data_IF_460849198350
#
_entry.id   IF_460849198350
#
_cell.length_a   1.000
_cell.length_b   1.000
_cell.length_c   1.000
_cell.angle_alpha   90.00
_cell.angle_beta   90.00
_cell.angle_gamma   90.00
#
_symmetry.space_group_name_H-M   'P 1'
#
loop_
_entity.id
_entity.type
_entity.pdbx_description
1 polymer ?
#
# COMPACT_ATOMS: atom_id res chain seq x y z
N UNK A 1 1.69 8.79 -2.01
CA UNK A 1 1.38 7.80 -1.43
C UNK A 1 0.60 7.47 -0.15
N UNK A 2 1.79 7.76 0.59
CA UNK A 2 1.75 7.88 2.20
C UNK A 2 0.40 8.52 2.54
N UNK A 3 0.50 9.72 1.94
CA UNK A 3 -0.95 11.05 2.23
C UNK A 3 -1.98 10.22 1.82
N UNK A 4 -2.20 9.23 0.92
CA UNK A 4 -3.19 8.61 -0.01
C UNK A 4 -3.84 7.53 1.51
N UNK A 5 -3.04 7.30 1.63
CA UNK A 5 -3.21 6.22 2.95
C UNK A 5 -3.77 6.95 4.08
N UNK A 6 -2.96 7.95 4.25
CA UNK A 6 -3.96 8.69 5.44
C UNK A 6 -4.98 9.58 5.52
N UNK A 7 -5.07 9.88 4.16
CA UNK A 7 -6.25 10.77 3.61
C UNK A 7 -7.61 9.54 3.55
N UNK A 8 -7.78 8.70 3.07
CA UNK A 8 -8.11 7.34 3.26
C UNK A 8 -8.33 6.90 4.48
N UNK A 9 -7.58 7.61 5.98
CA UNK A 9 -8.19 6.34 6.95
C UNK A 9 -7.18 5.64 7.71
N UNK A 10 -6.16 5.02 7.12
CA UNK A 10 -5.37 4.24 6.95
C UNK A 10 -4.19 4.97 7.32
N UNK A 11 -4.27 5.82 7.92
CA UNK A 11 -2.69 6.85 8.53
C UNK A 11 -1.93 6.01 9.77
N UNK A 12 -2.54 4.82 10.21
CA UNK A 12 -2.03 4.02 11.34
C UNK A 12 -1.24 3.22 10.09
N UNK A 13 -1.59 2.02 9.62
CA UNK A 13 -1.13 0.85 8.69
C UNK A 13 0.03 1.35 7.66
N UNK A 14 -0.18 3.03 7.15
CA UNK A 14 0.85 3.91 6.34
C UNK A 14 2.31 4.08 7.48
N UNK A 15 1.77 4.54 8.53
CA UNK A 15 2.85 4.96 9.87
C UNK A 15 3.80 3.64 9.77
N UNK A 16 2.62 2.34 9.74
CA UNK A 16 3.47 1.30 10.37
C UNK A 16 4.69 0.62 9.56
N UNK A 17 4.28 1.21 8.32
CA UNK A 17 5.44 0.65 7.15
C UNK A 17 6.18 1.94 7.27
N UNK A 18 6.19 2.61 7.71
CA UNK A 18 7.09 3.99 7.84
C UNK A 18 8.28 3.93 8.64
N UNK A 19 7.42 3.40 9.66
CA UNK A 19 7.96 3.27 11.36
C UNK A 19 9.15 1.99 11.42
N UNK A 20 10.20 2.30 12.33
CA UNK A 20 10.84 0.73 12.36
C UNK A 20 9.91 -0.23 13.46
N UNK A 21 9.60 -0.95 12.89
CA UNK A 21 8.65 -1.82 13.52
C UNK A 21 7.97 -3.26 13.12
N UNK A 22 7.01 -4.12 13.28
CA UNK A 22 6.43 -5.18 12.50
C UNK A 22 5.37 -4.14 11.94
N UNK A 23 5.44 -4.48 10.67
CA UNK A 23 4.62 -3.73 9.06
C UNK A 23 2.83 -4.33 9.32
N UNK A 24 1.85 -3.24 9.83
CA UNK A 24 0.49 -3.75 9.61
C UNK A 24 -0.36 -4.53 8.60
N UNK A 25 -0.46 -5.43 8.97
CA UNK A 25 -1.53 -5.79 7.42
C UNK A 25 -2.50 -4.91 7.02
N UNK A 26 -2.68 -4.57 5.66
CA UNK A 26 -4.15 -3.69 5.33
C UNK A 26 -4.93 -5.01 4.53
N UNK A 27 -6.01 -4.78 4.89
CA UNK A 27 -7.46 -5.48 4.34
C UNK A 27 -7.42 -4.93 2.95
N UNK A 28 -7.34 -6.23 1.75
CA UNK A 28 -7.70 -5.62 0.24
C UNK A 28 -8.37 -4.53 0.50
N UNK A 29 -9.53 -4.35 0.81
CA UNK A 29 -10.59 -3.76 0.47
C UNK A 29 -9.94 -2.03 1.31
N UNK A 30 -9.33 -1.81 2.28
CA UNK A 30 -8.64 -0.81 2.67
C UNK A 30 -7.78 -0.10 1.65
N UNK A 31 -7.11 -1.71 0.61
CA UNK A 31 -5.82 -0.82 0.04
C UNK A 31 -6.46 -0.43 -1.32
N UNK A 32 -7.62 -1.28 -1.68
CA UNK A 32 -8.29 -0.73 -2.87
C UNK A 32 -8.62 1.23 -2.63
N UNK A 33 -9.00 1.33 -1.38
CA UNK A 33 -9.40 3.12 -1.10
C UNK A 33 -8.10 3.91 -1.41
N UNK A 34 -7.24 3.14 -1.10
CA UNK A 34 -5.68 4.09 -0.85
C UNK A 34 -5.31 4.41 -2.35
N UNK A 35 -5.28 3.10 -2.71
CA UNK A 35 -4.66 2.91 -4.25
C UNK A 35 -5.68 3.96 -5.30
N UNK A 36 -6.75 3.22 -5.19
CA UNK A 36 -7.93 4.33 -6.00
C UNK A 36 -8.45 3.60 -7.09
N UNK A 37 -9.54 3.98 -7.60
CA UNK A 37 -9.59 3.01 -8.74
C UNK A 37 -9.13 3.00 -10.13
N UNK A 38 -8.38 3.96 -10.17
CA UNK A 38 -7.95 4.28 -11.33
C UNK A 38 -6.51 3.49 -11.31
N UNK A 39 -5.78 3.57 -10.51
CA UNK A 39 -3.88 2.99 -10.61
C UNK A 39 -4.39 1.67 -10.56
N UNK A 40 -5.67 0.95 -9.47
CA UNK A 40 -5.74 -0.10 -9.80
C UNK A 40 -6.22 -0.89 -11.27
N UNK A 41 -7.13 0.09 -11.66
CA UNK A 41 -7.16 -0.08 -13.43
C UNK A 41 -6.07 -0.59 -13.95
N UNK A 42 -5.57 0.65 -13.82
CA UNK A 42 -3.93 0.38 -14.96
C UNK A 42 -3.09 -0.67 -14.45
N UNK A 43 -3.43 -1.32 -12.93
CA UNK A 43 -2.06 -2.33 -12.76
C UNK A 43 -2.85 -3.34 -13.26
N UNK A 44 -4.26 -3.43 -13.33
CA UNK A 44 -5.12 -5.13 -13.92
C UNK A 44 -4.73 -4.98 -15.38
N UNK A 45 -4.77 -4.17 -16.07
CA UNK A 45 -4.52 -3.63 -17.67
C UNK A 45 -2.85 -3.83 -18.04
N UNK A 46 -1.80 -4.09 -17.47
CA UNK A 46 -0.79 -4.37 -17.47
C UNK A 46 -0.50 -5.47 -16.95
N UNK A 47 -0.78 -6.20 -15.71
CA UNK A 47 -0.79 -6.98 -15.15
C UNK A 47 -1.36 -8.20 -16.20
N UNK A 48 -2.33 -8.33 -16.50
CA UNK A 48 -3.99 -8.97 -17.00
C UNK A 48 -4.21 -9.96 -15.30
N UNK A 49 -3.84 -9.40 -14.45
CA UNK A 49 -4.62 -9.91 -13.29
C UNK A 49 -5.96 -9.22 -13.02
N UNK A 50 -6.91 -10.17 -12.17
CA UNK A 50 -7.81 -10.03 -11.57
C UNK A 50 -7.99 -8.78 -10.82
N UNK A 51 -8.76 -8.28 -10.26
CA UNK A 51 -8.88 -6.80 -9.18
C UNK A 51 -8.51 -7.39 -7.91
N UNK A 52 -9.35 -8.23 -7.60
CA UNK A 52 -9.15 -9.37 -6.01
C UNK A 52 -7.34 -10.03 -5.74
N UNK A 53 -6.77 -10.45 -7.39
CA UNK A 53 -6.02 -11.22 -7.47
C UNK A 53 -5.05 -10.05 -6.63
N UNK A 54 -5.02 -8.83 -7.42
CA UNK A 54 -3.88 -7.74 -7.57
C UNK A 54 -3.79 -7.24 -6.10
N UNK A 55 -5.19 -7.14 -5.10
CA UNK A 55 -5.92 -6.70 -3.87
C UNK A 55 -4.78 -7.17 -3.05
N UNK A 56 -4.65 -8.44 -3.06
CA UNK A 56 -4.37 -9.68 -2.27
C UNK A 56 -2.40 -9.58 -2.30
N UNK A 57 -2.39 -9.56 -3.20
CA UNK A 57 -0.81 -9.60 -3.62
C UNK A 57 -0.59 -7.99 -3.02
N UNK A 58 -0.95 -7.12 -3.10
CA UNK A 58 -0.18 -6.05 -3.02
C UNK A 58 -0.66 -6.11 -1.37
N UNK A 59 -1.62 -6.23 -0.47
CA UNK A 59 -1.70 -6.14 0.85
C UNK A 59 -0.69 -6.99 1.27
N UNK A 60 0.06 -8.57 0.66
CA UNK A 60 1.11 -9.13 1.21
C UNK A 60 2.63 -7.90 0.80
N UNK A 61 2.88 -7.64 -0.32
CA UNK A 61 4.13 -6.82 -0.44
C UNK A 61 4.75 -5.38 -0.40
N UNK A 62 3.32 -4.40 -0.98
CA UNK A 62 3.18 -3.48 -0.54
C UNK A 62 3.79 -2.88 0.33
N UNK A 63 3.96 -3.20 2.13
CA UNK A 63 4.16 -2.86 3.27
C UNK A 63 5.32 -3.59 3.44
N UNK A 64 5.84 -4.24 2.93
CA UNK A 64 7.42 -4.76 2.51
C UNK A 64 8.13 -4.23 1.44
N UNK A 65 7.51 -3.87 0.75
CA UNK A 65 8.14 -2.90 -0.48
C UNK A 65 8.26 -1.48 0.26
N UNK A 66 7.00 -0.65 1.28
CA UNK A 66 7.58 0.75 1.50
C UNK A 66 8.96 0.39 2.64
N UNK A 67 8.67 -0.35 3.98
CA UNK A 67 9.63 -0.35 4.83
C UNK A 67 10.98 -0.57 3.91
N UNK A 68 11.16 -1.54 3.03
CA UNK A 68 12.43 -1.44 2.67
C UNK A 68 13.14 -0.31 1.65
N UNK A 69 11.81 0.73 1.17
CA UNK A 69 12.04 2.05 0.63
C UNK A 69 11.93 3.34 1.59
N UNK A 70 12.04 2.91 3.41
CA UNK A 70 12.17 3.41 3.87
C UNK A 70 13.07 3.46 5.23
N UNK A 71 14.09 3.11 4.61
CA UNK A 71 15.43 2.45 5.58
C UNK A 71 15.91 3.28 6.97
N UNK A 72 15.57 4.74 6.81
CA UNK A 72 15.57 5.89 7.80
C UNK A 72 14.14 6.17 8.62
N UNK A 73 13.33 5.54 8.36
CA UNK A 73 12.00 5.83 8.83
C UNK A 73 11.85 7.42 7.74
N UNK A 74 12.10 7.73 7.24
CA UNK A 74 12.17 9.23 6.40
C UNK A 74 11.93 8.18 5.05
N UNK A 75 10.58 8.90 3.72
CA UNK A 75 10.71 8.62 2.39
C UNK A 75 11.65 9.73 2.12
N UNK A 76 12.54 10.04 1.64
CA UNK A 76 13.43 10.54 1.05
C UNK A 76 12.41 11.57 -0.18
N UNK A 77 12.61 12.89 0.23
CA UNK A 77 12.17 13.95 -0.37
C UNK A 77 12.30 14.22 -1.79
#
# INVERSE_FOLDING_TARGET
MLERFQQAGHGAAAQSWVAQGPNQELPPQHLEQAIGPDVLATLTQRTGLSREELLSRLSRELPQAIDRYTPDGRIPA
#
